data_IF_428091869263
#
_entry.id   IF_428091869263
#
_cell.length_a   1.000
_cell.length_b   1.000
_cell.length_c   1.000
_cell.angle_alpha   90.00
_cell.angle_beta   90.00
_cell.angle_gamma   90.00
#
_symmetry.space_group_name_H-M   'P 1'
#
loop_
_entity.id
_entity.type
_entity.pdbx_description
1 polymer ?
#
# COMPACT_ATOMS: atom_id res chain seq x y z
N UNK A 1 -9.77 25.61 -9.02
CA UNK A 1 -9.74 23.87 -8.83
C UNK A 1 -9.45 23.55 -7.74
N UNK A 2 -10.06 23.12 -6.77
CA UNK A 2 -10.71 22.52 -5.78
C UNK A 2 -9.52 21.77 -4.92
N UNK A 3 -8.66 21.62 -4.09
CA UNK A 3 -7.70 20.42 -3.95
C UNK A 3 -8.32 19.41 -3.86
N UNK A 4 -7.64 18.41 -4.38
CA UNK A 4 -7.39 16.58 -4.41
C UNK A 4 -7.40 16.09 -3.41
N UNK A 5 -7.81 14.96 -3.03
CA UNK A 5 -8.20 14.77 -1.62
C UNK A 5 -7.92 13.11 -1.73
N UNK A 6 -6.73 12.64 -0.74
CA UNK A 6 -6.61 11.08 -0.70
C UNK A 6 -6.57 11.03 0.64
N UNK A 7 -7.04 9.69 0.84
CA UNK A 7 -7.03 8.96 2.01
C UNK A 7 -6.25 7.53 2.15
N UNK A 8 -5.08 7.82 2.92
CA UNK A 8 -4.09 6.75 3.14
C UNK A 8 -4.20 5.52 4.22
N UNK A 9 -4.28 4.51 4.31
CA UNK A 9 -4.21 3.14 5.33
C UNK A 9 -2.56 2.96 5.19
N UNK A 10 -2.45 2.82 6.72
CA UNK A 10 -1.16 2.12 7.36
C UNK A 10 -0.48 3.63 7.20
N UNK A 11 -0.47 4.68 7.27
CA UNK A 11 0.10 6.02 7.11
C UNK A 11 1.02 6.23 8.09
N UNK A 12 0.83 5.00 9.46
CA UNK A 12 2.09 5.04 10.64
C UNK A 12 3.27 4.25 10.02
N UNK A 13 3.37 3.80 8.53
CA UNK A 13 4.86 2.69 8.43
C UNK A 13 5.53 3.66 7.66
N UNK A 14 6.54 3.07 7.03
CA UNK A 14 7.79 4.20 6.40
C UNK A 14 6.78 4.38 4.88
N UNK A 15 6.46 3.42 4.27
CA UNK A 15 5.57 4.22 3.27
C UNK A 15 4.58 5.12 3.12
N UNK A 16 3.47 4.52 4.37
CA UNK A 16 2.73 5.44 4.46
C UNK A 16 3.17 6.66 5.01
N UNK A 17 4.16 6.87 5.79
CA UNK A 17 4.53 8.34 5.80
C UNK A 17 5.10 8.87 4.81
N UNK A 18 6.17 8.36 3.72
CA UNK A 18 6.66 8.98 2.78
C UNK A 18 5.49 9.37 2.01
N UNK A 19 4.38 8.75 1.57
CA UNK A 19 3.29 9.09 0.77
C UNK A 19 1.91 10.06 1.46
N UNK A 20 2.28 10.11 2.64
CA UNK A 20 1.49 11.45 3.30
C UNK A 20 2.47 12.75 2.70
N UNK A 21 3.79 12.77 3.29
CA UNK A 21 4.52 13.95 3.10
C UNK A 21 4.33 14.12 1.48
N UNK A 22 4.62 13.24 0.32
CA UNK A 22 4.58 13.12 -1.25
C UNK A 22 3.13 13.39 -0.99
N UNK A 23 2.04 13.37 -0.81
CA UNK A 23 1.09 13.92 -1.38
C UNK A 23 0.44 15.55 -0.51
N UNK A 24 0.89 15.54 0.60
CA UNK A 24 1.09 16.65 1.48
C UNK A 24 1.90 18.30 0.23
N UNK A 25 2.91 17.84 -0.30
CA UNK A 25 3.79 18.59 -0.89
C UNK A 25 3.50 18.88 -2.48
N UNK A 26 2.26 17.90 -2.89
CA UNK A 26 1.75 17.87 -4.00
C UNK A 26 0.13 18.68 -4.23
N UNK A 27 0.14 19.46 -2.87
CA UNK A 27 -1.48 20.30 -2.44
C UNK A 27 -2.59 19.37 -2.08
N UNK A 28 -2.10 18.26 -2.03
CA UNK A 28 -3.67 17.26 -1.72
C UNK A 28 -3.86 17.71 -0.15
N UNK A 29 -5.04 17.00 -0.07
CA UNK A 29 -5.60 16.56 1.62
C UNK A 29 -5.78 16.00 1.54
N UNK A 30 -4.55 15.45 2.79
CA UNK A 30 -4.23 13.80 3.52
C UNK A 30 -5.55 13.57 4.54
N UNK A 31 -5.86 12.66 4.33
CA UNK A 31 -6.79 11.94 5.63
C UNK A 31 -5.34 10.61 5.98
N UNK A 32 -4.65 10.74 7.29
CA UNK A 32 -3.84 9.46 7.32
C UNK A 32 -4.54 8.76 8.29
N UNK A 33 -4.65 6.91 8.04
CA UNK A 33 -5.47 6.72 8.74
C UNK A 33 -4.39 5.33 9.39
N UNK A 34 -4.47 5.17 10.81
CA UNK A 34 -3.51 3.86 11.44
C UNK A 34 -4.61 3.68 12.37
N UNK A 35 -4.01 2.28 13.23
CA UNK A 35 -4.73 1.41 13.94
C UNK A 35 -4.71 1.89 15.39
N UNK A 36 -3.57 2.78 15.58
CA UNK A 36 -3.34 3.52 16.87
C UNK A 36 -3.25 4.89 16.82
N UNK A 37 -3.59 5.13 17.85
CA UNK A 37 -2.92 7.12 17.86
C UNK A 37 -1.87 7.47 17.74
N UNK A 38 -1.04 7.97 16.89
CA UNK A 38 0.10 8.51 16.66
C UNK A 38 0.26 9.60 16.67
N UNK A 39 1.42 10.47 17.46
CA UNK A 39 1.79 11.31 16.98
C UNK A 39 2.28 11.88 15.89
N UNK A 40 1.79 12.67 14.78
CA UNK A 40 2.15 12.89 13.39
C UNK A 40 4.24 13.70 14.14
N UNK A 41 4.75 13.68 13.02
CA UNK A 41 6.09 14.65 12.91
C UNK A 41 5.51 16.04 12.59
N UNK A 42 6.21 16.99 12.57
CA UNK A 42 5.90 18.40 11.92
C UNK A 42 6.01 18.40 10.45
N UNK A 43 6.54 17.72 10.01
CA UNK A 43 6.40 17.33 8.43
C UNK A 43 4.43 16.93 8.09
N UNK A 44 4.26 15.77 9.29
CA UNK A 44 3.01 15.46 8.66
C UNK A 44 1.82 16.78 8.83
N UNK A 45 2.13 17.33 9.63
CA UNK A 45 1.01 17.79 10.57
C UNK A 45 -0.07 18.92 9.46
N UNK A 46 0.13 18.88 8.07
CA UNK A 46 -0.78 19.34 7.35
C UNK A 46 -1.66 17.98 7.06
N UNK A 47 -1.68 17.34 7.53
CA UNK A 47 -2.16 15.60 7.67
C UNK A 47 -3.65 15.17 8.55
N UNK A 48 -4.69 14.89 8.22
CA UNK A 48 -5.72 14.52 9.10
C UNK A 48 -5.93 13.46 9.82
N UNK A 49 -5.53 12.83 10.89
CA UNK A 49 -4.95 11.89 11.35
C UNK A 49 -6.52 10.87 11.90
N UNK A 50 -6.56 10.04 11.65
CA UNK A 50 -7.55 8.99 12.29
C UNK A 50 -7.48 7.41 12.64
N UNK A 51 -8.15 6.75 13.68
CA UNK A 51 -7.30 5.71 14.09
C UNK A 51 -8.42 4.93 14.05
N UNK A 52 -8.56 3.67 13.24
CA UNK A 52 -9.31 3.06 12.78
C UNK A 52 -8.66 1.77 12.58
N UNK A 53 -9.38 0.41 12.95
CA UNK A 53 -9.33 -1.04 12.78
C UNK A 53 -10.64 -1.67 12.73
N UNK A 54 -10.53 -2.45 11.66
CA UNK A 54 -11.54 -2.87 10.98
C UNK A 54 -12.18 -4.31 12.27
N UNK A 55 -11.31 -4.44 13.30
CA UNK A 55 -11.74 -5.01 14.00
C UNK A 55 -12.29 -5.04 15.06
N UNK A 56 -12.45 -3.81 15.23
CA UNK A 56 -12.66 -2.67 16.18
C UNK A 56 -14.04 -2.07 16.00
N UNK A 57 -14.30 -1.53 14.43
CA UNK A 57 -15.48 -0.52 14.12
C UNK A 57 -16.83 -1.73 14.16
N UNK A 58 -17.69 -0.54 14.34
CA UNK A 58 -19.11 -0.95 14.50
C UNK A 58 -19.67 -0.47 12.98
N UNK A 59 -19.20 -0.85 11.86
CA UNK A 59 -19.49 -0.59 10.51
C UNK A 59 -19.55 0.52 10.09
N UNK A 60 -18.83 1.15 11.00
CA UNK A 60 -18.64 3.23 10.21
C UNK A 60 -17.15 3.58 10.38
N UNK A 61 -17.26 4.25 9.10
CA UNK A 61 -15.47 4.82 9.19
C UNK A 61 -15.81 6.09 9.79
N UNK A 62 -15.04 6.66 10.61
CA UNK A 62 -15.19 7.91 11.39
C UNK A 62 -14.86 8.93 10.72
N UNK A 63 -15.93 9.61 9.85
CA UNK A 63 -15.37 10.19 8.83
C UNK A 63 -16.43 11.64 9.12
N UNK A 64 -16.49 12.79 9.60
CA UNK A 64 -18.03 13.66 8.89
C UNK A 64 -18.58 13.13 8.49
N UNK A 65 -19.87 13.04 8.59
CA UNK A 65 -20.82 13.27 7.18
C UNK A 65 -20.46 14.15 6.57
N UNK A 66 -19.91 14.88 6.42
CA UNK A 66 -20.14 16.37 5.33
C UNK A 66 -18.67 16.88 5.16
N UNK A 67 -17.76 15.47 5.20
CA UNK A 67 -16.23 15.12 4.42
C UNK A 67 -16.52 15.27 2.93
N UNK A 68 -15.60 15.93 2.58
CA UNK A 68 -15.47 16.10 0.60
C UNK A 68 -14.66 14.42 0.85
N UNK A 69 -15.76 13.63 -0.78
CA UNK A 69 -15.05 12.45 -1.01
C UNK A 69 -13.56 12.42 -1.32
N UNK A 70 -13.13 11.21 -1.56
CA UNK A 70 -11.66 10.76 -1.95
C UNK A 70 -12.00 10.67 -3.43
N UNK A 71 -10.93 11.30 -3.94
CA UNK A 71 -10.25 11.14 -5.16
C UNK A 71 -9.32 10.10 -5.45
N UNK A 72 -8.88 9.92 -4.12
CA UNK A 72 -7.41 8.61 -4.06
C UNK A 72 -7.90 7.90 -3.07
N UNK A 73 -6.84 6.90 -3.01
CA UNK A 73 -7.05 5.81 -1.70
C UNK A 73 -5.98 5.08 -2.32
N UNK A 74 -5.31 4.99 -0.94
CA UNK A 74 -3.91 4.07 -0.83
C UNK A 74 -4.15 2.80 -0.03
N UNK A 75 -4.02 1.82 0.17
CA UNK A 75 -3.72 0.89 0.95
C UNK A 75 -2.44 0.81 0.81
N UNK A 76 -1.69 1.11 2.31
CA UNK A 76 0.01 1.13 2.30
C UNK A 76 0.37 0.39 3.97
N UNK A 77 -1.01 -0.47 4.48
CA UNK A 77 -1.11 -1.08 5.60
C UNK A 77 0.09 -2.99 5.37
N UNK A 78 0.07 -3.38 6.15
CA UNK A 78 0.53 -4.41 5.76
C UNK A 78 1.12 -5.11 7.18
N UNK A 79 1.57 -6.08 7.31
CA UNK A 79 2.19 -7.29 8.46
C UNK A 79 3.09 -8.33 7.40
N UNK A 80 4.20 -8.74 7.99
CA UNK A 80 5.15 -9.63 7.46
C UNK A 80 5.60 -10.64 8.70
N UNK A 81 5.53 -11.85 8.13
CA UNK A 81 5.97 -12.46 9.36
C UNK A 81 7.50 -13.45 8.60
N UNK A 82 8.24 -14.48 9.25
CA UNK A 82 9.16 -15.37 8.43
C UNK A 82 8.68 -16.63 8.95
N UNK A 83 8.03 -17.59 7.95
CA UNK A 83 7.37 -18.92 8.55
C UNK A 83 8.03 -19.33 6.99
N UNK A 84 7.94 -20.80 6.89
CA UNK A 84 8.06 -21.74 5.87
C UNK A 84 6.80 -22.90 6.67
N UNK A 85 6.55 -23.97 5.12
CA UNK A 85 5.66 -25.36 5.43
C UNK A 85 6.14 -25.99 6.83
N UNK A 86 7.18 -25.83 7.62
CA UNK A 86 7.26 -26.75 8.12
C UNK A 86 7.29 -25.98 9.91
N UNK A 87 7.44 -24.71 9.31
CA UNK A 87 6.78 -23.57 11.02
C UNK A 87 5.81 -22.93 10.40
N UNK A 88 5.23 -23.48 10.18
CA UNK A 88 3.87 -22.98 9.65
C UNK A 88 2.93 -22.82 11.00
N UNK A 89 2.54 -21.65 10.96
CA UNK A 89 1.45 -21.77 12.86
C UNK A 89 0.01 -20.54 11.61
N UNK A 90 -1.38 -21.59 11.81
CA UNK A 90 -2.34 -21.11 11.21
C UNK A 90 -2.95 -19.74 11.88
N UNK A 91 -2.66 -18.97 12.90
CA UNK A 91 -3.30 -18.03 13.49
C UNK A 91 -2.57 -17.03 13.07
N UNK A 92 -0.82 -17.41 13.04
CA UNK A 92 -0.11 -16.07 12.36
C UNK A 92 -0.46 -15.95 11.15
N UNK A 93 -0.85 -17.07 10.31
CA UNK A 93 -1.34 -16.90 8.83
C UNK A 93 -2.41 -15.93 8.66
N UNK A 94 -3.91 -16.33 9.30
CA UNK A 94 -5.07 -15.97 9.93
C UNK A 94 -4.89 -14.46 10.05
N UNK A 95 -3.75 -14.47 10.93
CA UNK A 95 -3.74 -12.75 11.52
C UNK A 95 -3.38 -11.71 10.28
N UNK A 96 -2.21 -12.18 9.56
CA UNK A 96 -1.85 -11.71 8.44
C UNK A 96 -2.53 -11.81 6.99
N UNK A 97 -3.67 -12.56 7.19
CA UNK A 97 -4.29 -12.59 6.06
C UNK A 97 -5.44 -11.22 6.29
N UNK A 98 -5.82 -11.53 7.30
CA UNK A 98 -7.04 -9.76 8.18
C UNK A 98 -5.79 -9.08 7.53
N UNK A 99 -4.76 -8.70 8.14
CA UNK A 99 -3.84 -7.31 7.94
C UNK A 99 -4.01 -6.98 6.55
N UNK A 100 -3.44 -7.50 5.42
CA UNK A 100 -2.88 -7.47 4.32
C UNK A 100 -4.14 -7.63 3.16
N UNK A 101 -4.87 -8.54 3.29
CA UNK A 101 -6.03 -8.58 2.69
C UNK A 101 -6.92 -7.93 3.02
N UNK A 102 -7.98 -8.45 4.15
CA UNK A 102 -9.83 -8.75 4.30
C UNK A 102 -9.68 -6.87 5.16
N UNK A 103 -8.37 -6.73 5.31
CA UNK A 103 -8.17 -5.33 5.93
C UNK A 103 -9.06 -4.08 4.46
N UNK A 104 -8.21 -4.35 3.29
CA UNK A 104 -9.00 -3.45 2.18
C UNK A 104 -10.23 -4.00 1.88
N UNK A 105 -10.84 -4.92 1.99
CA UNK A 105 -11.88 -5.51 1.52
C UNK A 105 -13.06 -4.68 2.03
N UNK A 106 -12.89 -4.52 3.83
CA UNK A 106 -13.64 -3.88 4.65
C UNK A 106 -13.68 -2.25 4.44
N UNK A 107 -12.26 -1.81 4.74
CA UNK A 107 -12.15 -0.63 4.42
C UNK A 107 -12.96 -0.33 3.25
N UNK A 108 -12.87 -0.72 2.12
CA UNK A 108 -13.19 -0.48 0.51
C UNK A 108 -14.80 -0.65 0.67
N UNK A 109 -14.87 -1.83 1.34
CA UNK A 109 -16.96 -1.95 1.83
C UNK A 109 -17.41 -0.72 2.20
N UNK A 110 -17.12 -0.08 3.34
CA UNK A 110 -17.46 0.98 4.06
C UNK A 110 -17.13 2.62 3.57
N UNK A 111 -16.10 2.47 2.95
CA UNK A 111 -16.01 3.69 1.82
C UNK A 111 -16.94 4.19 0.85
N UNK A 112 -17.36 2.95 0.47
CA UNK A 112 -18.23 3.02 -0.64
C UNK A 112 -19.91 3.60 -0.63
N UNK A 113 -20.07 2.28 0.90
CA UNK A 113 -21.02 2.55 1.68
C UNK A 113 -21.78 3.91 2.08
N UNK A 114 -20.80 4.83 2.40
CA UNK A 114 -20.80 6.01 3.07
C UNK A 114 -20.75 6.80 1.98
N UNK A 115 -20.84 6.38 0.77
CA UNK A 115 -20.13 7.30 -0.13
C UNK A 115 -19.26 8.54 -0.21
N UNK A 116 -18.15 8.12 0.62
CA UNK A 116 -17.11 8.85 0.64
C UNK A 116 -16.05 8.47 -0.41
N UNK A 117 -16.24 8.22 -1.50
CA UNK A 117 -15.73 8.15 -3.01
C UNK A 117 -16.48 8.88 -3.92
N UNK A 118 -15.26 9.84 -4.77
CA UNK A 118 -15.70 10.80 -5.52
C UNK A 118 -15.77 10.05 -6.92
N UNK A 119 -16.61 10.29 -7.56
CA UNK A 119 -16.58 9.97 -8.84
C UNK A 119 -15.13 9.73 -9.51
N UNK A 120 -15.35 8.38 -10.48
CA UNK A 120 -13.79 8.33 -10.75
C UNK A 120 -12.65 8.36 -9.88
N UNK A 121 -12.59 7.87 -8.39
CA UNK A 121 -11.99 7.53 -7.88
C UNK A 121 -10.58 6.43 -8.20
N UNK A 122 -9.11 7.09 -7.77
CA UNK A 122 -8.34 5.99 -7.88
C UNK A 122 -7.79 5.30 -6.41
N UNK A 123 -7.73 3.87 -6.95
CA UNK A 123 -7.66 2.89 -5.84
C UNK A 123 -6.38 2.15 -5.97
N UNK A 124 -5.33 2.81 -4.87
CA UNK A 124 -3.83 2.01 -5.02
C UNK A 124 -3.81 0.92 -3.98
N UNK A 125 -3.49 -0.02 -4.27
CA UNK A 125 -2.58 -0.94 -3.22
C UNK A 125 -1.27 -1.34 -3.30
N UNK A 126 -0.31 -0.75 -2.21
CA UNK A 126 1.04 -1.72 -1.78
C UNK A 126 1.21 -3.05 -1.53
N UNK A 127 1.51 -3.83 -3.01
CA UNK A 127 1.92 -5.00 -2.98
C UNK A 127 3.31 -5.23 -2.64
N UNK A 128 3.74 -6.10 -2.93
CA UNK A 128 5.32 -6.57 -3.00
C UNK A 128 5.59 -7.17 -4.46
N UNK A 129 7.09 -7.02 -4.52
CA UNK A 129 7.34 -8.10 -5.84
C UNK A 129 7.16 -9.70 -5.15
N UNK A 130 6.95 -9.65 -4.48
CA UNK A 130 6.71 -11.35 -3.74
C UNK A 130 5.75 -11.51 -3.57
N UNK A 131 4.65 -10.79 -4.54
CA UNK A 131 3.06 -11.37 -5.16
C UNK A 131 3.30 -12.34 -6.36
N UNK A 132 4.47 -11.97 -6.92
CA UNK A 132 5.00 -12.80 -8.38
C UNK A 132 6.20 -13.58 -7.99
N UNK A 133 7.13 -13.28 -6.99
CA UNK A 133 7.95 -13.74 -6.68
C UNK A 133 8.09 -15.04 -5.55
N UNK A 134 9.08 -16.07 -5.23
CA UNK A 134 8.92 -16.43 -3.95
C UNK A 134 10.25 -15.96 -3.35
N UNK A 135 9.91 -16.05 -1.96
CA UNK A 135 11.41 -15.67 -1.02
C UNK A 135 11.61 -17.07 -0.02
N UNK A 136 12.76 -17.66 0.24
CA UNK A 136 12.70 -18.65 1.40
C UNK A 136 12.29 -17.86 2.68
N UNK A 137 11.66 -18.47 3.54
CA UNK A 137 11.05 -18.27 4.69
C UNK A 137 9.95 -16.82 4.84
N UNK A 138 8.79 -17.25 3.53
CA UNK A 138 7.82 -15.87 3.68
C UNK A 138 6.53 -16.40 3.03
N UNK A 139 6.39 -17.75 3.47
CA UNK A 139 5.44 -18.30 2.88
C UNK A 139 4.00 -17.86 3.24
N UNK A 140 3.69 -17.16 4.29
CA UNK A 140 2.41 -16.57 4.53
C UNK A 140 2.48 -15.37 4.16
N UNK A 141 3.43 -14.90 3.97
CA UNK A 141 3.68 -13.41 3.43
C UNK A 141 3.69 -13.30 1.91
N UNK A 142 4.35 -14.43 1.29
CA UNK A 142 3.80 -14.71 -0.18
C UNK A 142 2.51 -14.89 -0.71
N UNK A 143 1.81 -15.62 0.12
CA UNK A 143 0.57 -16.14 -0.12
C UNK A 143 -0.52 -15.13 -0.28
N UNK A 144 -0.02 -14.10 1.16
CA UNK A 144 -1.13 -12.90 1.10
C UNK A 144 -0.86 -11.76 0.03
N UNK A 145 0.65 -11.93 -0.41
CA UNK A 145 0.55 -10.85 -1.02
C UNK A 145 0.00 -11.28 -2.93
N UNK A 146 0.17 -12.43 -3.11
CA UNK A 146 -0.66 -13.27 -4.31
C UNK A 146 -1.66 -13.14 -4.14
N UNK A 147 -2.40 -13.21 -3.45
CA UNK A 147 -4.03 -13.02 -3.18
C UNK A 147 -4.42 -11.62 -3.41
N UNK A 148 -3.62 -10.28 -3.29
CA UNK A 148 -3.88 -9.05 -3.62
C UNK A 148 -4.33 -9.07 -5.50
N UNK A 149 -3.32 -10.02 -5.77
CA UNK A 149 -3.38 -10.31 -7.53
C UNK A 149 -4.64 -10.31 -8.04
N UNK A 150 -5.80 -11.48 -7.36
CA UNK A 150 -7.19 -11.80 -7.76
C UNK A 150 -8.14 -10.45 -6.98
N UNK A 151 -7.66 -10.25 -6.20
CA UNK A 151 -8.05 -8.44 -5.36
C UNK A 151 -8.45 -7.73 -6.19
N UNK A 152 -7.36 -6.96 -7.06
CA UNK A 152 -7.35 -6.27 -7.60
C UNK A 152 -8.25 -6.46 -9.33
N UNK A 153 -8.01 -7.77 -9.29
CA UNK A 153 -8.32 -8.09 -10.56
C UNK A 153 -9.96 -7.96 -10.65
N UNK A 154 -10.68 -8.14 -9.35
CA UNK A 154 -11.87 -8.36 -9.15
C UNK A 154 -12.33 -7.08 -8.91
N UNK A 155 -11.60 -6.26 -8.59
CA UNK A 155 -12.11 -4.97 -8.44
C UNK A 155 -12.65 -4.08 -9.37
N UNK A 156 -11.31 -4.73 -10.08
CA UNK A 156 -11.59 -3.43 -11.94
C UNK A 156 -13.24 -4.30 -12.15
N UNK A 157 -13.17 -5.16 -12.45
CA UNK A 157 -14.35 -5.73 -12.99
C UNK A 157 -16.19 -4.97 -12.33
N UNK A 158 -15.76 -5.61 -10.72
CA UNK A 158 -16.98 -4.64 -10.07
C UNK A 158 -17.37 -3.26 -10.60
N UNK A 159 -15.81 -2.19 -10.52
CA UNK A 159 -15.80 -0.88 -9.84
C UNK A 159 -15.94 -0.14 -11.44
N UNK A 160 -15.38 -1.54 -12.57
CA UNK A 160 -15.11 -0.68 -13.84
C UNK A 160 -16.00 0.49 -14.07
N UNK A 161 -17.44 0.05 -14.20
CA UNK A 161 -18.14 0.93 -14.61
C UNK A 161 -18.70 2.08 -14.19
N UNK A 162 -18.23 1.97 -12.84
CA UNK A 162 -18.77 3.31 -11.71
C UNK A 162 -17.45 4.56 -11.74
N UNK A 163 -16.34 3.97 -13.28
CA UNK A 163 -15.26 4.75 -13.48
C UNK A 163 -14.01 4.60 -12.37
N UNK A 164 -13.73 3.87 -11.83
CA UNK A 164 -13.07 3.30 -9.94
C UNK A 164 -11.84 3.18 -11.33
N UNK A 165 -10.84 3.24 -11.07
CA UNK A 165 -9.13 2.91 -11.46
C UNK A 165 -8.83 2.17 -10.46
N UNK A 166 -8.11 0.94 -10.23
CA UNK A 166 -7.72 0.12 -9.46
C UNK A 166 -6.42 -0.72 -10.06
N UNK A 167 -5.47 -0.24 -8.85
CA UNK A 167 -4.07 -0.44 -9.54
C UNK A 167 -3.05 -1.23 -7.80
N UNK A 168 -2.19 -2.27 -8.63
CA UNK A 168 -1.03 -2.34 -7.34
C UNK A 168 0.37 -1.80 -7.48
N UNK A 169 0.87 -1.66 -6.71
CA UNK A 169 2.35 -1.07 -6.39
C UNK A 169 3.62 -2.08 -6.35
N UNK A 170 4.48 -2.63 -6.48
CA UNK A 170 5.41 -4.05 -6.20
C UNK A 170 6.26 -3.16 -5.69
N UNK A 171 6.57 -2.57 -4.21
CA UNK A 171 7.77 -2.05 -4.45
C UNK A 171 8.64 -3.73 -4.01
N UNK A 172 9.89 -3.51 -4.28
CA UNK A 172 11.16 -4.40 -3.75
C UNK A 172 11.60 -3.97 -2.30
N UNK A 173 12.78 -4.39 -2.46
CA UNK A 173 13.34 -4.25 -0.60
C UNK A 173 14.07 -2.82 -1.24
N UNK A 174 12.87 -2.07 0.06
CA UNK A 174 13.03 -0.53 0.09
C UNK A 174 14.66 -0.50 0.58
N UNK A 175 15.32 0.41 0.86
CA UNK A 175 16.26 1.34 1.30
C UNK A 175 15.70 2.35 2.28
N UNK A 176 15.40 0.99 3.89
CA UNK A 176 14.42 1.81 4.99
C UNK A 176 15.68 1.39 6.01
N UNK A 177 15.73 2.14 7.07
CA UNK A 177 16.25 2.40 9.08
C UNK A 177 15.84 0.76 9.24
N UNK A 178 14.62 -0.31 8.78
CA UNK A 178 13.93 -1.67 9.05
C UNK A 178 14.75 -2.44 8.23
N UNK A 179 15.00 -1.93 7.01
CA UNK A 179 15.90 -3.10 6.14
C UNK A 179 16.95 -3.05 6.47
N UNK A 180 17.46 -2.21 6.93
CA UNK A 180 19.27 -2.12 7.30
C UNK A 180 19.12 -2.74 8.67
N UNK A 181 18.19 -2.06 9.98
CA UNK A 181 18.20 -3.27 10.67
C UNK A 181 18.19 -4.36 10.85
N UNK A 182 17.09 -4.67 9.62
CA UNK A 182 17.18 -6.68 10.15
C UNK A 182 17.97 -7.08 8.87
N UNK A 183 18.53 -6.50 8.02
CA UNK A 183 19.64 -7.38 6.68
C UNK A 183 21.24 -7.15 7.61
N UNK A 184 21.79 -8.08 7.39
CA UNK A 184 23.34 -7.62 7.39
C UNK A 184 23.96 -6.96 6.33
N UNK A 185 24.90 -6.13 6.19
CA UNK A 185 25.43 -5.26 4.96
C UNK A 185 25.74 -6.35 3.83
N UNK A 186 26.22 -7.93 3.71
CA UNK A 186 25.90 -8.82 2.65
C UNK A 186 25.23 -9.68 2.54
N UNK A 187 24.08 -9.32 2.83
CA UNK A 187 22.73 -9.42 2.54
C UNK A 187 22.31 -8.30 1.62
N UNK A 188 22.26 -7.05 2.12
CA UNK A 188 21.98 -5.99 1.32
C UNK A 188 22.89 -5.41 0.23
N UNK A 189 24.16 -6.01 0.39
CA UNK A 189 24.90 -6.30 -1.08
C UNK A 189 24.59 -6.98 -1.52
N UNK A 190 24.31 -8.06 -1.90
CA UNK A 190 23.76 -9.32 -2.37
C UNK A 190 22.41 -8.90 -3.19
N UNK A 191 21.23 -8.17 -1.94
CA UNK A 191 20.20 -7.89 -3.06
C UNK A 191 20.58 -6.32 -4.15
N UNK A 192 21.50 -5.66 -3.94
CA UNK A 192 22.25 -4.26 -4.65
C UNK A 192 22.32 -5.03 -6.04
N UNK A 193 23.83 -5.85 -5.54
CA UNK A 193 24.22 -7.02 -6.76
C UNK A 193 22.89 -7.66 -7.87
N UNK A 194 22.29 -7.86 -7.21
CA UNK A 194 21.01 -8.68 -8.28
C UNK A 194 20.16 -7.38 -8.68
N UNK A 195 20.08 -6.23 -8.57
CA UNK A 195 19.78 -4.88 -9.44
C UNK A 195 19.95 -4.57 -10.16
N UNK A 196 19.74 -4.55 -11.38
CA UNK A 196 20.06 -3.90 -12.26
C UNK A 196 20.75 -2.50 -12.26
N UNK A 197 20.20 -1.85 -11.55
CA UNK A 197 20.38 -0.32 -11.26
C UNK A 197 21.63 0.18 -10.28
N UNK A 198 21.98 -1.24 -9.66
CA UNK A 198 23.21 -1.38 -8.46
C UNK A 198 22.65 -0.57 -7.34
N UNK A 199 21.54 -0.63 -6.85
CA UNK A 199 20.72 0.10 -5.84
C UNK A 199 19.43 -0.54 -5.30
N UNK A 200 19.39 -0.25 -3.94
CA UNK A 200 18.22 -0.56 -3.39
C UNK A 200 17.00 0.83 -3.83
N UNK A 201 15.68 0.38 -4.04
CA UNK A 201 14.51 1.15 -4.55
C UNK A 201 14.51 2.24 -3.35
N UNK A 202 14.29 3.41 -3.08
CA UNK A 202 13.88 4.37 -2.33
C UNK A 202 12.68 4.20 -1.88
N UNK A 203 11.81 4.80 -0.88
CA UNK A 203 10.91 5.28 -0.76
C UNK A 203 9.93 6.49 -1.78
N UNK A 204 11.00 7.22 -2.11
CA UNK A 204 10.94 8.22 -3.35
C UNK A 204 10.23 7.38 -4.55
N UNK A 205 10.75 6.33 -4.93
CA UNK A 205 10.38 5.12 -6.50
C UNK A 205 9.17 5.11 -6.14
N UNK A 206 8.32 4.61 -4.87
CA UNK A 206 7.19 4.27 -5.02
C UNK A 206 6.44 5.29 -4.74
N UNK A 207 6.74 6.51 -4.20
CA UNK A 207 6.41 7.89 -3.85
C UNK A 207 5.64 8.37 -4.92
N UNK A 208 6.21 8.58 -6.13
CA UNK A 208 6.45 8.83 -7.22
C UNK A 208 5.29 8.00 -8.15
N UNK A 209 5.00 6.59 -7.99
CA UNK A 209 5.01 5.69 -9.10
C UNK A 209 3.23 6.00 -8.51
N UNK A 210 2.91 5.68 -7.19
CA UNK A 210 1.75 5.93 -6.35
C UNK A 210 0.93 7.45 -7.00
N UNK A 211 1.77 8.21 -6.36
CA UNK A 211 1.49 9.31 -6.90
C UNK A 211 1.02 9.90 -8.44
N UNK A 212 1.30 9.42 -9.44
CA UNK A 212 0.80 9.38 -10.80
C UNK A 212 -0.45 8.38 -10.89
N UNK A 213 -0.71 7.59 -10.21
CA UNK A 213 -1.42 6.56 -10.18
C UNK A 213 -2.70 6.72 -9.52
N UNK A 214 -2.47 7.40 -8.86
CA UNK A 214 -3.51 8.10 -7.54
C UNK A 214 -3.92 9.73 -8.35
N UNK A 215 -3.17 10.39 -9.19
CA UNK A 215 -2.80 11.31 -9.84
C UNK A 215 -4.77 11.23 -11.00
N UNK A 216 -4.93 12.71 -11.71
CA UNK A 216 -5.62 13.03 -12.43
C UNK A 216 -5.08 12.27 -13.87
N UNK A 217 -3.98 12.56 -14.12
CA UNK A 217 -3.22 12.22 -15.04
C UNK A 217 -2.98 10.94 -15.42
N UNK A 218 -3.74 9.67 -14.63
CA UNK A 218 -3.68 8.31 -15.16
C UNK A 218 -5.35 8.63 -15.73
N UNK A 219 -5.63 8.68 -16.67
CA UNK A 219 -6.55 8.60 -17.54
C UNK A 219 -7.43 6.88 -17.79
N UNK A 220 -6.75 6.08 -17.69
CA UNK A 220 -6.97 4.95 -17.95
C UNK A 220 -6.19 3.67 -17.90
N UNK A 221 -5.38 3.92 -16.82
CA UNK A 221 -4.51 2.55 -16.33
C UNK A 221 -5.08 1.82 -15.13
N UNK A 222 -5.63 0.70 -15.14
CA UNK A 222 -6.34 -0.03 -14.48
C UNK A 222 -5.87 -1.70 -14.61
N UNK A 223 -6.35 -2.49 -12.96
CA UNK A 223 -5.90 -3.80 -13.46
C UNK A 223 -4.26 -3.90 -13.51
N UNK A 224 -3.58 -3.10 -13.06
CA UNK A 224 -2.13 -3.27 -13.61
C UNK A 224 -1.17 -3.26 -11.95
N UNK A 225 -0.10 -4.43 -12.22
CA UNK A 225 0.67 -4.59 -11.36
C UNK A 225 1.86 -3.85 -11.75
N UNK A 226 2.55 -2.67 -11.35
CA UNK A 226 3.63 -2.42 -11.05
C UNK A 226 5.09 -2.51 -10.36
N UNK A 227 6.19 -2.65 -10.82
CA UNK A 227 7.05 -2.98 -10.01
C UNK A 227 7.84 -1.82 -9.78
N UNK A 228 8.15 -1.64 -8.75
CA UNK A 228 9.01 -0.50 -7.85
C UNK A 228 9.98 -0.57 -7.16
N UNK A 229 11.06 -1.79 -7.99
CA UNK A 229 11.90 -2.37 -7.73
C UNK A 229 13.55 -2.44 -8.08
N UNK A 230 13.79 -1.16 -9.19
CA UNK A 230 14.71 -1.32 -9.94
C UNK A 230 15.11 -2.17 -10.74
N UNK A 231 14.16 -2.88 -11.28
CA UNK A 231 14.44 -4.26 -12.27
C UNK A 231 15.20 -5.61 -11.48
N UNK A 232 14.68 -5.76 -10.16
CA UNK A 232 15.02 -6.90 -9.37
C UNK A 232 14.15 -7.87 -9.93
N UNK A 233 13.15 -7.75 -10.13
CA UNK A 233 12.23 -9.01 -10.53
C UNK A 233 12.64 -9.51 -11.89
N UNK A 234 13.05 -8.70 -12.95
CA UNK A 234 13.38 -9.56 -14.07
C UNK A 234 14.91 -9.64 -14.34
N UNK A 235 15.85 -9.27 -13.58
CA UNK A 235 17.30 -9.69 -13.77
C UNK A 235 17.74 -10.67 -13.25
N UNK A 236 18.80 -11.14 -14.70
CA UNK A 236 19.35 -12.42 -14.60
C UNK A 236 20.51 -11.78 -14.93
N UNK A 237 21.33 -11.15 -13.75
CA UNK A 237 22.48 -10.65 -13.47
C UNK A 237 23.45 -12.23 -13.70
N UNK A 238 24.41 -12.82 -14.57
CA UNK A 238 25.33 -13.84 -14.19
C UNK A 238 26.81 -13.26 -14.39
#
# INVERSE_FOLDING_TARGET
>A
MSKQTVIIFGASGAIGQALCKSFLDKDYLVTAVCRTGVTPSESLSGAVWLSWDPKSCDGVFPIPKNSRQFNAVVWAQGANCSDDIYTFDLKLHEAMYAANVTYILVALQLLLQQNLLASSARLCIISSIWQNLARQNKLSYCTTKSALQGLVQSLVVDLGRSGYLVNAVLPGALDTPMTRANLSNEQINGLVGMTPIGSLPTLNDVCQLVGFLCSQENTGITGQFVAADRGFSYARII
#
